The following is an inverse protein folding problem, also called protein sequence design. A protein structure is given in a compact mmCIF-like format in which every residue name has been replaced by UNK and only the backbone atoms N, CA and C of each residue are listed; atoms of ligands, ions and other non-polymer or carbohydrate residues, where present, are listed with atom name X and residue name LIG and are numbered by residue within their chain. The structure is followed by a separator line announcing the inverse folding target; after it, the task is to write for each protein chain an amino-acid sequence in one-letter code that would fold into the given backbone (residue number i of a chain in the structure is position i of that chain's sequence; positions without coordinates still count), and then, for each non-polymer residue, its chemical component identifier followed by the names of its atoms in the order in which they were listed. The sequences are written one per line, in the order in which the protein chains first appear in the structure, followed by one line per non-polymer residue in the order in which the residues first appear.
data_IF_995316883218
#
_entry.id   IF_995316883218
#
_cell.length_a   1.000
_cell.length_b   1.000
_cell.length_c   1.000
_cell.angle_alpha   90.00
_cell.angle_beta   90.00
_cell.angle_gamma   90.00
#
_symmetry.space_group_name_H-M   'P 1'
#
loop_
_entity.id
_entity.type
_entity.pdbx_description
1 polymer ?
#
# COMPACT_ATOMS: atom_id res chain seq x y z
N UNK A 1 -10.98 24.75 56.01
CA UNK A 1 -11.05 23.50 55.33
C UNK A 1 -11.72 23.67 53.94
N UNK A 2 -12.90 23.68 53.68
CA UNK A 2 -13.80 23.71 52.52
C UNK A 2 -12.68 24.59 50.91
N UNK A 3 -12.47 25.71 51.13
CA UNK A 3 -11.60 26.95 50.50
C UNK A 3 -9.93 26.07 49.86
N UNK A 4 -9.77 25.08 51.23
CA UNK A 4 -8.56 24.38 50.24
C UNK A 4 -8.61 23.54 49.29
N UNK A 5 -9.52 22.43 49.79
CA UNK A 5 -9.99 21.52 49.24
C UNK A 5 -10.67 21.62 47.56
N UNK A 6 -11.31 22.86 47.95
CA UNK A 6 -11.88 23.76 45.89
C UNK A 6 -10.08 24.26 45.58
N UNK A 7 -9.22 24.64 45.91
CA UNK A 7 -8.21 24.95 45.09
C UNK A 7 -7.05 23.77 44.68
N UNK A 8 -7.29 23.02 45.28
CA UNK A 8 -6.58 21.34 45.06
C UNK A 8 -7.08 20.86 44.07
N UNK A 9 -8.99 20.97 44.19
CA UNK A 9 -9.90 19.96 43.16
C UNK A 9 -9.39 20.90 41.83
N UNK A 10 -8.89 22.30 41.67
CA UNK A 10 -9.04 23.09 40.44
C UNK A 10 -8.12 22.51 40.28
N UNK A 11 -7.00 23.01 40.79
CA UNK A 11 -5.09 22.73 39.98
C UNK A 11 -5.08 21.30 39.31
N UNK A 12 -5.70 20.16 40.29
CA UNK A 12 -6.07 18.69 39.76
C UNK A 12 -6.46 19.14 38.72
N UNK A 13 -7.83 19.39 38.22
CA UNK A 13 -8.03 19.56 37.43
C UNK A 13 -7.67 20.38 35.85
N UNK A 14 -7.12 21.44 36.08
CA UNK A 14 -6.25 22.10 35.13
C UNK A 14 -4.93 21.59 34.69
N UNK A 15 -4.40 20.15 35.90
CA UNK A 15 -3.36 19.62 35.33
C UNK A 15 -4.13 18.87 34.11
N UNK A 16 -5.03 18.19 34.65
CA UNK A 16 -5.52 16.81 33.66
C UNK A 16 -6.16 17.76 32.48
N UNK A 17 -6.84 18.50 32.21
CA UNK A 17 -6.65 19.29 30.70
C UNK A 17 -5.54 19.37 30.09
N UNK A 18 -4.42 19.94 30.18
CA UNK A 18 -3.02 19.80 29.87
C UNK A 18 -2.36 18.53 29.31
N UNK A 19 -3.42 17.29 29.65
CA UNK A 19 -2.37 16.03 29.25
C UNK A 19 -3.09 15.28 28.06
N UNK A 20 -4.50 15.44 27.54
CA UNK A 20 -4.85 15.38 26.37
C UNK A 20 -4.10 16.28 24.91
N UNK A 21 -2.88 15.82 24.99
CA UNK A 21 -2.00 15.79 23.73
C UNK A 21 -2.33 14.78 22.88
N UNK A 22 -2.95 15.61 21.59
CA UNK A 22 -3.76 15.19 20.45
C UNK A 22 -2.17 13.73 20.36
N UNK A 23 -2.28 12.66 20.12
CA UNK A 23 -1.48 11.65 19.34
C UNK A 23 -1.53 12.03 18.07
N UNK A 24 -0.98 12.61 17.83
CA UNK A 24 -0.57 12.81 16.00
C UNK A 24 0.24 11.70 15.99
N UNK A 25 -0.24 10.59 14.99
CA UNK A 25 0.90 9.96 14.49
C UNK A 25 1.77 10.76 13.56
N UNK A 26 3.49 10.36 13.42
CA UNK A 26 4.56 11.15 13.13
C UNK A 26 4.28 10.91 12.01
N UNK A 27 3.87 11.98 10.89
CA UNK A 27 4.18 11.83 9.14
C UNK A 27 4.91 12.70 8.43
N UNK A 28 5.63 11.70 7.23
CA UNK A 28 6.91 12.78 6.47
C UNK A 28 6.74 11.71 5.24
N UNK A 29 6.65 12.58 4.66
CA UNK A 29 6.54 12.40 3.28
C UNK A 29 7.81 12.11 2.73
N UNK A 30 8.46 10.86 2.51
CA UNK A 30 9.91 9.77 1.89
C UNK A 30 10.27 9.87 0.58
N UNK A 31 8.96 10.04 -0.22
CA UNK A 31 9.83 10.09 -1.76
C UNK A 31 8.52 10.87 -2.38
N UNK A 32 8.87 11.60 -3.31
CA UNK A 32 7.42 12.23 -4.75
C UNK A 32 7.96 11.21 -6.19
N UNK A 33 7.18 11.04 -7.02
CA UNK A 33 6.98 11.11 -8.18
C UNK A 33 5.65 11.86 -9.04
N UNK A 34 5.81 12.69 -10.03
CA UNK A 34 4.75 13.32 -9.98
C UNK A 34 3.86 14.22 -9.29
N UNK A 35 2.42 14.04 -9.60
CA UNK A 35 1.86 14.55 -8.19
C UNK A 35 1.43 13.54 -7.23
N UNK A 36 2.01 12.13 -7.66
CA UNK A 36 2.27 10.99 -5.97
C UNK A 36 3.49 11.12 -5.09
N UNK A 37 2.36 10.74 -4.03
CA UNK A 37 4.05 10.91 -2.84
C UNK A 37 4.09 9.60 -1.96
N UNK A 38 5.18 9.39 -1.05
CA UNK A 38 4.81 7.82 -0.24
C UNK A 38 5.12 9.12 0.75
N UNK A 39 3.84 8.70 2.09
CA UNK A 39 4.32 9.21 3.22
C UNK A 39 4.58 8.03 4.05
N UNK A 40 5.66 8.16 5.41
CA UNK A 40 5.46 7.61 6.36
C UNK A 40 4.54 7.73 7.45
N UNK A 41 3.72 6.80 8.10
CA UNK A 41 3.00 7.25 9.15
C UNK A 41 3.29 6.31 10.07
N UNK A 42 4.38 6.74 11.43
CA UNK A 42 4.40 5.62 12.10
C UNK A 42 4.54 4.70 12.47
N UNK A 43 6.38 4.28 11.03
CA UNK A 43 6.79 3.11 10.51
C UNK A 43 5.67 2.43 8.85
N UNK A 44 4.34 2.93 9.37
CA UNK A 44 3.51 2.36 8.14
C UNK A 44 3.59 3.38 6.49
N UNK A 45 4.11 2.50 5.68
CA UNK A 45 3.82 3.63 4.04
C UNK A 45 2.26 3.94 3.92
N UNK A 46 2.20 5.01 3.40
CA UNK A 46 0.78 5.68 2.99
C UNK A 46 1.35 6.03 1.45
N UNK A 47 0.59 5.34 0.31
CA UNK A 47 0.87 6.03 -1.08
C UNK A 47 -0.48 6.58 -0.90
N UNK A 48 -0.18 8.02 -2.21
CA UNK A 48 -0.35 8.77 -2.38
C UNK A 48 -0.38 8.62 -4.07
N UNK A 49 -1.61 8.44 -4.62
CA UNK A 49 -1.55 8.54 -6.12
C UNK A 49 -2.20 9.50 -6.73
N UNK A 50 -2.07 9.83 -7.85
CA UNK A 50 -3.26 11.01 -8.54
C UNK A 50 -2.96 10.74 -9.96
N UNK A 51 -4.15 10.98 -10.97
CA UNK A 51 -3.75 11.39 -12.39
C UNK A 51 -5.05 10.40 -13.14
N UNK A 52 -4.53 10.35 -14.30
CA UNK A 52 -5.23 9.10 -14.93
C UNK A 52 -4.65 7.96 -14.70
N UNK A 53 -5.33 6.61 -14.99
CA UNK A 53 -5.14 5.50 -14.21
C UNK A 53 -3.68 4.90 -15.00
N UNK A 54 -2.96 4.99 -15.64
CA UNK A 54 -1.48 4.86 -16.24
C UNK A 54 -1.03 5.91 -15.17
N UNK A 55 -1.18 7.43 -15.47
CA UNK A 55 -0.02 7.84 -14.12
C UNK A 55 -0.50 7.30 -13.00
N UNK A 56 -1.24 7.09 -12.36
CA UNK A 56 -1.81 7.02 -11.08
C UNK A 56 -0.58 5.71 -10.82
N UNK A 57 -0.50 4.27 -11.61
CA UNK A 57 0.34 2.81 -11.60
C UNK A 57 1.96 3.00 -12.09
N UNK A 58 2.01 4.71 -12.77
CA UNK A 58 3.49 4.78 -12.29
C UNK A 58 4.41 5.44 -11.41
N UNK A 59 3.65 6.33 -11.18
CA UNK A 59 3.41 6.88 -9.57
C UNK A 59 3.61 5.63 -8.78
N UNK A 60 3.15 5.03 -8.57
CA UNK A 60 3.35 3.45 -7.38
C UNK A 60 4.41 2.88 -7.67
N UNK A 61 3.85 2.14 -9.13
CA UNK A 61 5.19 1.51 -9.77
C UNK A 61 7.01 1.87 -9.34
N UNK A 62 7.03 3.02 -9.21
CA UNK A 62 8.22 4.50 -8.99
C UNK A 62 8.20 4.37 -7.57
N UNK A 63 7.32 4.96 -6.99
CA UNK A 63 7.49 5.16 -5.64
C UNK A 63 7.53 3.78 -4.48
N UNK A 64 6.90 2.29 -5.01
CA UNK A 64 7.25 1.64 -4.50
C UNK A 64 8.70 0.33 -5.27
N UNK A 65 9.10 0.98 -5.86
CA UNK A 65 10.01 -0.09 -7.14
C UNK A 65 10.56 -1.49 -6.43
N UNK A 66 11.12 -1.32 -5.19
CA UNK A 66 12.04 -2.34 -4.72
C UNK A 66 10.77 -3.18 -3.75
N UNK A 67 9.76 -2.62 -3.07
CA UNK A 67 8.83 -3.50 -2.72
C UNK A 67 7.86 -4.33 -3.97
N UNK A 68 7.91 -3.66 -4.95
CA UNK A 68 7.47 -4.32 -6.03
C UNK A 68 8.19 -5.55 -6.72
N UNK A 69 9.56 -5.41 -7.19
CA UNK A 69 10.03 -5.99 -7.22
C UNK A 69 10.56 -7.14 -6.45
N UNK A 70 10.86 -6.84 -5.43
CA UNK A 70 10.74 -7.79 -4.09
C UNK A 70 9.63 -9.01 -4.06
N UNK A 71 8.86 -8.49 -4.37
CA UNK A 71 7.02 -8.77 -4.24
C UNK A 71 7.09 -10.10 -5.48
N UNK A 72 7.09 -9.44 -6.68
CA UNK A 72 7.09 -10.31 -7.65
C UNK A 72 8.38 -11.41 -7.55
N UNK A 73 9.68 -11.01 -7.31
CA UNK A 73 10.20 -12.02 -7.25
C UNK A 73 9.87 -13.05 -5.90
N UNK A 74 9.26 -12.98 -4.75
CA UNK A 74 8.91 -14.19 -4.09
C UNK A 74 7.62 -14.25 -4.20
N UNK A 75 6.94 -13.91 -5.11
CA UNK A 75 5.96 -14.93 -5.54
C UNK A 75 6.10 -15.37 -6.68
N UNK A 76 6.75 -15.42 -7.78
CA UNK A 76 7.29 -16.10 -8.94
C UNK A 76 8.47 -17.61 -9.01
N UNK A 77 9.74 -16.70 -7.95
CA UNK A 77 10.01 -17.72 -7.90
C UNK A 77 10.29 -18.41 -6.81
N UNK A 78 9.77 -18.11 -5.36
CA UNK A 78 9.62 -18.95 -4.09
C UNK A 78 8.11 -19.69 -3.93
N UNK A 79 7.06 -18.66 -4.25
CA UNK A 79 5.79 -19.17 -3.76
C UNK A 79 5.32 -20.16 -5.19
N UNK A 80 5.66 -19.64 -6.42
CA UNK A 80 5.65 -20.73 -7.28
C UNK A 80 5.25 -21.74 -7.41
N UNK A 81 7.20 -22.30 -6.77
CA UNK A 81 7.20 -23.74 -6.11
C UNK A 81 6.03 -24.50 -5.55
N UNK A 82 5.44 -24.16 -4.67
CA UNK A 82 3.95 -24.62 -4.20
C UNK A 82 3.34 -24.51 -4.94
N UNK A 83 2.84 -23.58 -5.87
CA UNK A 83 1.82 -23.63 -6.60
C UNK A 83 1.67 -24.95 -7.20
N UNK A 84 1.05 -25.79 -7.16
CA UNK A 84 0.35 -27.53 -7.47
C UNK A 84 -0.91 -26.98 -8.51
N UNK A 85 -0.56 -25.90 -9.34
CA UNK A 85 -1.94 -25.70 -9.86
C UNK A 85 -2.40 -27.22 -10.98
N UNK A 86 -3.43 -27.98 -10.99
CA UNK A 86 -4.01 -28.68 -11.56
C UNK A 86 -5.18 -28.61 -12.21
N UNK A 87 -4.88 -28.45 -13.25
CA UNK A 87 -6.58 -27.70 -14.27
C UNK A 87 -6.67 -28.86 -15.00
N UNK A 88 -7.78 -29.86 -14.70
CA UNK A 88 -8.30 -30.82 -15.20
C UNK A 88 -7.50 -31.83 -16.06
N UNK A 89 -6.46 -32.23 -14.94
CA UNK A 89 -5.77 -33.37 -14.78
C UNK A 89 -4.38 -32.93 -15.88
N UNK A 90 -3.75 -31.75 -15.81
CA UNK A 90 -2.69 -31.52 -16.65
C UNK A 90 -2.32 -30.43 -15.56
N UNK A 91 -0.69 -30.61 -15.72
CA UNK A 91 0.09 -29.95 -14.51
C UNK A 91 0.09 -28.66 -15.27
N UNK A 92 -0.18 -27.67 -14.54
CA UNK A 92 0.35 -26.29 -15.04
C UNK A 92 2.01 -26.24 -14.58
N UNK A 93 2.75 -26.27 -15.49
CA UNK A 93 4.50 -26.46 -15.37
C UNK A 93 4.97 -25.07 -15.08
N UNK A 94 4.22 -24.26 -15.68
CA UNK A 94 4.88 -23.00 -15.18
C UNK A 94 3.52 -21.99 -15.11
N UNK A 95 4.00 -21.26 -13.64
CA UNK A 95 3.02 -20.52 -12.82
C UNK A 95 2.70 -18.98 -13.62
N UNK A 96 3.81 -18.36 -14.04
CA UNK A 96 3.85 -17.45 -15.24
C UNK A 96 2.63 -17.49 -16.24
N UNK A 97 3.19 -18.56 -17.00
CA UNK A 97 1.89 -19.03 -18.17
C UNK A 97 0.40 -19.04 -17.65
N UNK A 98 0.36 -20.10 -16.83
CA UNK A 98 -0.98 -19.95 -15.75
C UNK A 98 -1.91 -18.46 -15.68
N UNK A 99 -0.82 -17.56 -14.72
CA UNK A 99 -1.45 -16.08 -14.23
C UNK A 99 -1.83 -15.23 -15.31
N UNK A 100 -0.86 -15.41 -16.37
CA UNK A 100 -1.24 -14.81 -18.08
C UNK A 100 -2.74 -15.73 -18.97
N UNK A 101 -2.53 -16.21 -18.34
CA UNK A 101 -4.05 -17.59 -19.23
C UNK A 101 -5.58 -16.69 -18.68
N UNK A 102 -5.30 -16.94 -17.02
CA UNK A 102 -6.36 -16.44 -16.66
C UNK A 102 -6.56 -14.67 -16.33
N UNK A 103 -5.75 -14.14 -16.25
CA UNK A 103 -5.54 -12.87 -16.98
C UNK A 103 -6.52 -12.31 -18.15
N UNK A 104 -5.67 -13.14 -19.27
CA UNK A 104 -6.37 -12.76 -20.54
C UNK A 104 -7.76 -13.21 -20.77
N UNK A 105 -8.49 -14.71 -20.12
CA UNK A 105 -9.63 -14.92 -20.03
C UNK A 105 -10.62 -13.65 -18.98
N UNK A 106 -10.14 -13.34 -18.17
CA UNK A 106 -10.91 -12.44 -17.37
C UNK A 106 -10.76 -11.12 -17.99
N UNK A 107 -10.09 -10.56 -19.01
CA UNK A 107 -9.78 -9.18 -19.47
C UNK A 107 -11.04 -8.45 -19.64
N UNK A 108 -12.12 -9.49 -20.40
CA UNK A 108 -13.42 -9.29 -20.60
C UNK A 108 -14.45 -8.86 -19.64
N UNK A 109 -14.05 -9.00 -18.88
CA UNK A 109 -14.71 -8.63 -17.34
C UNK A 109 -14.20 -7.41 -16.40
N UNK A 110 -13.00 -6.93 -16.46
CA UNK A 110 -12.25 -5.71 -15.97
C UNK A 110 -12.43 -5.22 -17.14
N UNK A 111 -12.26 -3.77 -16.00
CA UNK A 111 -12.64 -2.35 -16.84
C UNK A 111 -11.28 -1.98 -17.25
N UNK A 112 -11.30 -1.17 -18.99
CA UNK A 112 -10.11 -1.50 -19.31
C UNK A 112 -8.68 -0.34 -18.58
N UNK A 113 -9.29 0.84 -17.51
CA UNK A 113 -8.48 1.40 -16.40
C UNK A 113 -7.08 0.06 -15.67
N UNK A 114 -8.12 -0.61 -15.33
CA UNK A 114 -7.10 -1.34 -14.62
C UNK A 114 -6.09 -1.88 -14.87
N UNK A 115 -5.89 -1.56 -16.47
CA UNK A 115 -5.26 -2.41 -17.23
C UNK A 115 -4.41 -1.59 -17.69
N UNK A 116 -4.70 -0.35 -17.71
CA UNK A 116 -3.59 0.85 -17.62
C UNK A 116 -2.62 0.97 -16.79
N UNK A 117 -3.55 1.13 -15.59
CA UNK A 117 -2.63 1.59 -14.07
C UNK A 117 -2.14 0.40 -14.02
N UNK A 118 -2.10 -1.27 -14.14
CA UNK A 118 -1.39 -2.30 -13.66
C UNK A 118 0.13 -1.85 -14.97
N UNK A 119 -0.33 -1.66 -15.80
CA UNK A 119 0.76 -1.12 -17.44
C UNK A 119 1.67 0.24 -16.39
N UNK A 120 1.16 0.98 -16.12
CA UNK A 120 1.71 2.49 -15.31
C UNK A 120 2.51 1.66 -14.11
N UNK A 121 1.96 0.65 -13.47
CA UNK A 121 2.96 -0.10 -12.30
C UNK A 121 3.94 -0.84 -12.59
N UNK A 122 3.87 -1.78 -13.55
CA UNK A 122 5.30 -2.19 -14.38
C UNK A 122 5.74 -1.43 -14.70
N UNK A 123 5.33 -0.47 -15.98
CA UNK A 123 7.01 0.64 -16.47
C UNK A 123 7.02 1.38 -15.53
N UNK A 124 6.95 1.64 -13.87
CA UNK A 124 7.50 2.35 -13.19
C UNK A 124 8.17 1.60 -12.22
N UNK A 125 7.95 0.36 -12.31
CA UNK A 125 8.79 -0.21 -11.32
C UNK A 125 10.12 -1.18 -12.61
N UNK A 126 10.01 -1.43 -13.11
CA UNK A 126 10.78 -1.51 -14.33
C UNK A 126 11.44 -2.96 -13.78
#
# INVERSE_FOLDING_TARGET
MARTVIRSLAMILMVATGALGTAHAETRVVARCGQGFLEDVDGYRVLHVKGTPYEMGYQHGALLRDHVRENTRFLFEEKAKDLKVEVRGINLLNPKRAIGGIAATQKKYVPPRFYEELRGVADGAG
#
